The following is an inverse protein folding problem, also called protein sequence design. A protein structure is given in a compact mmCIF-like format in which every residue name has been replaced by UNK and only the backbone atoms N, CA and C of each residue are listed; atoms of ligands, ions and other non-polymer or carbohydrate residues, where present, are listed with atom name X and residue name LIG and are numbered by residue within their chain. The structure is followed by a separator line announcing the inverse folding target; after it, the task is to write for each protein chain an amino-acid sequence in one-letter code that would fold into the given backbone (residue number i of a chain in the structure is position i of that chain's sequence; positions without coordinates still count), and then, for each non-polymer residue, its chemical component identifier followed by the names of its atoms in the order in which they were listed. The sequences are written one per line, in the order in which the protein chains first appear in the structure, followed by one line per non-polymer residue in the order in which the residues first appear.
data_IF_800619419498
#
_entry.id   IF_800619419498
#
_cell.length_a   1.000
_cell.length_b   1.000
_cell.length_c   1.000
_cell.angle_alpha   90.00
_cell.angle_beta   90.00
_cell.angle_gamma   90.00
#
_symmetry.space_group_name_H-M   'P 1'
#
loop_
_entity.id
_entity.type
_entity.pdbx_description
1 polymer ?
#
# COMPACT_ATOMS: atom_id res chain seq x y z
N UNK A 1 -14.33 -28.51 -21.03
CA UNK A 1 -13.20 -27.73 -20.39
C UNK A 1 -12.18 -28.62 -20.82
N UNK A 2 -11.88 -30.05 -21.24
CA UNK A 2 -10.29 -30.52 -21.48
C UNK A 2 -9.43 -29.72 -22.43
N UNK A 3 -10.17 -29.45 -23.18
CA UNK A 3 -9.36 -28.56 -24.42
C UNK A 3 -8.90 -27.15 -23.61
N UNK A 4 -9.30 -26.61 -23.10
CA UNK A 4 -8.89 -25.15 -22.38
C UNK A 4 -7.29 -24.91 -21.84
N UNK A 5 -7.22 -25.88 -20.91
CA UNK A 5 -5.87 -26.07 -19.97
C UNK A 5 -5.17 -27.22 -20.62
N UNK A 6 -4.10 -26.71 -22.11
CA UNK A 6 -3.24 -27.31 -22.54
C UNK A 6 -2.18 -26.04 -22.99
N UNK A 7 -1.05 -26.56 -22.88
CA UNK A 7 0.02 -25.69 -23.05
C UNK A 7 -0.13 -24.70 -23.89
N UNK A 8 -0.21 -25.49 -25.28
CA UNK A 8 -0.36 -24.84 -26.23
C UNK A 8 -1.49 -23.01 -26.33
N UNK A 9 -2.82 -23.43 -25.30
CA UNK A 9 -3.85 -22.51 -25.40
C UNK A 9 -3.14 -21.62 -24.22
N UNK A 10 -2.30 -21.88 -23.42
CA UNK A 10 -1.84 -21.19 -22.57
C UNK A 10 -0.73 -19.95 -22.81
N UNK A 11 -0.12 -20.30 -24.11
CA UNK A 11 1.11 -19.67 -24.13
C UNK A 11 0.26 -18.79 -25.38
N UNK A 12 -1.01 -19.30 -25.85
CA UNK A 12 -1.19 -18.14 -26.86
C UNK A 12 -2.52 -17.11 -26.32
N UNK A 13 -2.92 -18.12 -25.22
CA UNK A 13 -3.76 -16.54 -24.27
C UNK A 13 -2.23 -15.23 -23.62
N UNK A 14 -1.34 -15.81 -23.55
CA UNK A 14 -0.27 -14.90 -22.71
C UNK A 14 0.34 -14.05 -24.06
N UNK A 15 0.27 -14.96 -25.19
CA UNK A 15 0.83 -13.78 -26.70
C UNK A 15 0.05 -13.39 -26.71
N UNK A 16 -1.28 -13.44 -26.60
CA UNK A 16 -2.66 -12.54 -27.14
C UNK A 16 -2.49 -10.99 -26.08
N UNK A 17 -2.35 -11.68 -24.66
CA UNK A 17 -1.81 -10.27 -23.58
C UNK A 17 -0.90 -9.65 -24.48
N UNK A 18 -0.06 -10.02 -24.63
CA UNK A 18 1.64 -8.99 -25.00
C UNK A 18 1.01 -8.43 -26.08
N UNK A 19 0.22 -8.91 -27.07
CA UNK A 19 -0.21 -8.30 -28.31
C UNK A 19 -0.91 -7.32 -28.38
N UNK A 20 -2.37 -7.20 -27.02
CA UNK A 20 -2.43 -6.18 -26.33
C UNK A 20 -1.99 -4.86 -25.59
N UNK A 21 -0.22 -5.08 -25.63
CA UNK A 21 0.23 -4.47 -24.99
C UNK A 21 0.58 -4.40 -23.13
N UNK A 22 -0.21 -5.04 -22.67
CA UNK A 22 -0.42 -5.04 -21.23
C UNK A 22 1.03 -5.37 -20.74
N UNK A 23 0.71 -4.46 -19.22
CA UNK A 23 1.75 -4.47 -18.04
C UNK A 23 2.51 -5.91 -18.01
N UNK A 24 3.44 -6.47 -17.97
CA UNK A 24 3.66 -7.48 -17.33
C UNK A 24 2.97 -8.31 -15.74
N UNK A 25 3.28 -7.08 -15.06
CA UNK A 25 2.25 -7.60 -13.76
C UNK A 25 1.13 -7.68 -14.14
N UNK A 26 -0.26 -6.78 -14.90
CA UNK A 26 -1.36 -7.33 -15.07
C UNK A 26 -1.83 -8.58 -15.68
N UNK A 27 -0.36 -9.24 -16.46
CA UNK A 27 -0.54 -10.38 -17.58
C UNK A 27 -0.21 -11.32 -16.38
N UNK A 28 0.58 -11.09 -15.42
CA UNK A 28 0.81 -12.38 -14.28
C UNK A 28 -0.26 -12.37 -13.41
N UNK A 29 -1.11 -11.25 -13.19
CA UNK A 29 -1.97 -10.83 -12.55
C UNK A 29 -3.23 -12.05 -13.03
N UNK A 30 -3.18 -12.04 -14.46
CA UNK A 30 -4.16 -12.74 -15.10
C UNK A 30 -4.16 -14.26 -15.49
N UNK A 31 -2.64 -14.89 -15.48
CA UNK A 31 -2.25 -15.80 -15.67
C UNK A 31 -2.17 -16.94 -14.35
N UNK A 32 -1.94 -15.72 -13.06
CA UNK A 32 -2.23 -16.73 -12.15
C UNK A 32 -3.64 -16.68 -11.27
N UNK A 33 -4.52 -15.69 -12.07
CA UNK A 33 -5.83 -16.34 -11.74
C UNK A 33 -6.28 -17.41 -12.29
N UNK A 34 -6.33 -17.50 -13.62
CA UNK A 34 -6.18 -18.72 -14.63
C UNK A 34 -5.37 -20.08 -14.08
N UNK A 35 -4.76 -20.21 -13.65
CA UNK A 35 -3.97 -21.26 -12.53
C UNK A 35 -4.79 -21.37 -11.08
N UNK A 36 -5.12 -20.49 -10.77
CA UNK A 36 -5.93 -20.49 -9.81
C UNK A 36 -7.41 -21.32 -9.79
N UNK A 37 -8.22 -20.86 -11.04
CA UNK A 37 -9.26 -21.58 -11.60
C UNK A 37 -8.80 -23.02 -12.04
N UNK A 38 -7.53 -23.44 -13.00
CA UNK A 38 -7.02 -24.64 -13.19
C UNK A 38 -6.88 -26.09 -11.69
N UNK A 39 -6.62 -25.03 -10.96
CA UNK A 39 -5.99 -25.66 -9.79
C UNK A 39 -7.49 -26.16 -8.87
N UNK A 40 -8.29 -25.13 -9.03
CA UNK A 40 -9.74 -25.58 -8.62
C UNK A 40 -10.44 -26.56 -9.33
N UNK A 41 -10.52 -26.78 -10.40
CA UNK A 41 -10.75 -27.64 -11.76
C UNK A 41 -10.55 -29.01 -11.37
N UNK A 42 -9.27 -29.22 -11.17
CA UNK A 42 -8.56 -30.18 -10.84
C UNK A 42 -8.91 -30.91 -9.44
N UNK A 43 -8.97 -29.75 -8.77
CA UNK A 43 -9.35 -30.46 -7.37
C UNK A 43 -10.70 -31.22 -7.52
N UNK A 44 -11.99 -30.77 -8.32
CA UNK A 44 -13.28 -30.87 -8.31
C UNK A 44 -13.55 -31.96 -9.64
N UNK A 45 -12.25 -32.70 -9.98
CA UNK A 45 -12.19 -33.61 -11.30
C UNK A 45 -12.92 -33.62 -12.12
N UNK A 46 -12.66 -31.59 -12.99
CA UNK A 46 -13.38 -31.20 -13.81
C UNK A 46 -11.89 -31.07 -14.88
N UNK A 47 -11.01 -31.51 -15.09
CA UNK A 47 -9.91 -31.47 -16.04
C UNK A 47 -8.78 -32.58 -15.39
N UNK A 48 -8.16 -32.89 -16.05
CA UNK A 48 -7.07 -34.15 -15.45
C UNK A 48 -6.03 -33.05 -15.26
N UNK A 49 -4.61 -33.46 -14.89
CA UNK A 49 -3.40 -32.93 -14.43
C UNK A 49 -2.31 -32.99 -15.61
N UNK A 50 -2.04 -31.90 -16.35
CA UNK A 50 -0.93 -31.36 -17.05
C UNK A 50 0.24 -31.19 -16.52
N UNK A 51 1.18 -31.75 -16.56
CA UNK A 51 2.80 -31.17 -16.15
C UNK A 51 2.93 -30.13 -16.53
N UNK A 52 4.05 -29.19 -15.65
CA UNK A 52 4.39 -28.26 -16.47
C UNK A 52 3.28 -26.76 -17.05
N UNK A 53 2.18 -27.04 -17.17
CA UNK A 53 1.07 -26.39 -17.54
C UNK A 53 1.58 -24.59 -17.35
N UNK A 54 1.68 -24.08 -16.33
CA UNK A 54 2.56 -22.63 -15.78
C UNK A 54 3.84 -22.71 -15.82
N UNK A 55 4.57 -23.54 -16.38
CA UNK A 55 6.22 -23.58 -16.45
C UNK A 55 6.75 -21.90 -17.14
N UNK A 56 6.46 -22.30 -18.08
CA UNK A 56 7.21 -21.27 -18.65
C UNK A 56 5.70 -19.48 -19.07
N UNK A 57 5.39 -19.60 -18.56
CA UNK A 57 4.46 -18.18 -18.81
C UNK A 57 4.64 -17.14 -17.14
N UNK A 58 5.11 -16.06 -17.77
CA UNK A 58 5.44 -15.26 -16.70
C UNK A 58 3.83 -14.58 -15.63
N UNK A 59 4.28 -15.60 -14.18
CA UNK A 59 3.75 -15.34 -13.63
C UNK A 59 4.12 -14.54 -12.01
N UNK A 60 5.53 -14.22 -12.52
CA UNK A 60 6.47 -13.61 -11.21
C UNK A 60 5.60 -11.49 -11.05
N UNK A 61 6.20 -10.85 -10.18
CA UNK A 61 6.19 -9.44 -9.95
C UNK A 61 7.27 -8.71 -10.33
N UNK A 62 7.45 -8.07 -10.50
CA UNK A 62 8.20 -6.72 -11.12
C UNK A 62 7.69 -5.38 -9.77
N UNK A 63 8.39 -4.88 -9.23
CA UNK A 63 8.33 -3.27 -8.32
C UNK A 63 9.06 -2.45 -9.21
N UNK A 64 8.66 -2.32 -10.84
CA UNK A 64 9.16 -1.59 -11.37
C UNK A 64 9.13 0.12 -11.01
N UNK A 65 8.25 0.79 -10.48
CA UNK A 65 8.06 1.63 -9.76
C UNK A 65 7.73 1.85 -8.25
N UNK A 66 8.79 2.86 -7.84
CA UNK A 66 8.68 3.23 -6.25
C UNK A 66 7.84 4.47 -6.22
N UNK A 67 7.00 4.40 -5.67
CA UNK A 67 6.10 5.20 -5.00
C UNK A 67 6.39 6.24 -3.93
N UNK A 68 7.77 6.06 -3.56
CA UNK A 68 7.76 7.09 -1.76
C UNK A 68 8.31 7.99 -2.80
N UNK A 69 7.66 9.38 -2.55
CA UNK A 69 7.94 10.84 -2.42
C UNK A 69 9.11 11.41 -1.74
N UNK A 70 10.01 12.05 -2.42
CA UNK A 70 11.27 12.84 -1.23
C UNK A 70 10.74 13.26 -0.26
N UNK A 71 11.64 13.11 0.99
CA UNK A 71 11.24 14.49 2.65
C UNK A 71 10.40 15.51 2.44
N UNK A 72 11.12 16.30 1.37
CA UNK A 72 10.78 17.63 1.13
C UNK A 72 9.13 17.81 0.40
N UNK A 73 9.06 16.52 -0.75
CA UNK A 73 7.67 17.17 -1.57
C UNK A 73 6.75 16.02 -0.30
N UNK A 74 6.91 15.48 0.77
CA UNK A 74 6.23 14.55 1.53
C UNK A 74 5.89 15.80 2.78
N UNK A 75 6.84 16.72 3.11
CA UNK A 75 6.27 17.66 4.27
C UNK A 75 5.49 18.64 3.42
N UNK A 76 5.81 19.24 2.09
CA UNK A 76 4.55 19.76 1.07
C UNK A 76 3.47 18.92 1.72
N UNK A 77 3.56 17.90 1.05
CA UNK A 77 1.52 17.31 1.26
C UNK A 77 1.18 17.05 2.70
N UNK A 78 2.02 16.92 3.68
CA UNK A 78 1.43 16.91 5.21
C UNK A 78 0.94 18.41 5.56
N UNK A 79 1.90 19.52 4.63
CA UNK A 79 1.19 20.84 5.57
C UNK A 79 0.22 21.56 4.96
N UNK A 80 -1.12 21.21 6.07
CA UNK A 80 -2.10 21.44 5.76
C UNK A 80 -2.88 22.87 5.95
N UNK A 81 -1.50 24.12 5.86
CA UNK A 81 -2.03 25.58 5.95
C UNK A 81 -1.79 25.86 4.63
N UNK A 82 -1.44 25.11 3.27
CA UNK A 82 -1.77 25.52 2.30
C UNK A 82 -3.31 25.74 2.09
N UNK A 83 -3.74 26.83 0.97
CA UNK A 83 -4.71 27.69 0.47
C UNK A 83 -5.39 26.45 -0.55
N UNK A 84 -5.68 25.85 -0.24
CA UNK A 84 -6.41 24.63 -1.01
C UNK A 84 -7.85 24.81 -1.31
N UNK A 85 -8.31 24.86 -2.34
CA UNK A 85 -9.94 24.21 -2.60
C UNK A 85 -10.57 23.28 -1.46
N UNK A 86 -11.64 23.27 -1.18
CA UNK A 86 -12.34 22.67 -0.01
C UNK A 86 -12.12 20.95 -0.33
N UNK A 87 -12.63 20.64 -1.13
CA UNK A 87 -12.40 19.00 -1.55
C UNK A 87 -10.53 18.46 -1.85
N UNK A 88 -9.72 19.08 -2.21
CA UNK A 88 -8.52 19.17 -2.12
C UNK A 88 -7.85 19.30 -0.88
N UNK A 89 -8.11 19.96 0.07
CA UNK A 89 -8.19 19.98 1.65
C UNK A 89 -8.66 18.21 2.14
N UNK A 90 -9.73 18.35 1.96
CA UNK A 90 -9.95 16.79 2.37
C UNK A 90 -9.08 15.62 2.06
N UNK A 91 -8.88 15.81 0.99
CA UNK A 91 -7.79 14.62 0.46
C UNK A 91 -6.79 14.87 0.63
N UNK A 92 -6.58 16.08 1.03
CA UNK A 92 -4.88 16.09 1.61
C UNK A 92 -4.97 15.51 3.16
N UNK A 93 -6.16 16.06 3.83
CA UNK A 93 -5.93 15.55 5.72
C UNK A 93 -6.28 13.84 5.28
N UNK A 94 -6.93 13.40 4.46
CA UNK A 94 -6.74 11.71 4.79
C UNK A 94 -5.56 11.14 4.01
N UNK A 95 -4.56 11.62 3.06
CA UNK A 95 -3.28 11.67 2.92
C UNK A 95 -2.31 11.91 3.89
N UNK A 96 -2.88 12.58 4.54
CA UNK A 96 -1.29 12.81 5.95
C UNK A 96 -1.92 11.91 6.57
N UNK A 97 -3.51 11.68 6.88
CA UNK A 97 -3.27 10.62 7.84
C UNK A 97 -3.01 9.30 8.11
N UNK A 98 -3.25 8.97 6.68
CA UNK A 98 -2.16 7.72 5.91
C UNK A 98 -0.60 7.59 5.95
N UNK A 99 -0.20 8.58 6.46
CA UNK A 99 1.56 8.60 6.55
C UNK A 99 1.32 8.44 8.13
N UNK A 100 1.22 9.77 8.75
CA UNK A 100 1.04 9.67 10.27
C UNK A 100 0.65 8.37 10.79
N UNK A 101 -0.44 7.52 10.88
CA UNK A 101 -0.63 6.30 11.03
C UNK A 101 0.23 5.45 10.81
N UNK A 102 1.65 5.55 10.71
CA UNK A 102 2.43 4.32 9.94
C UNK A 102 2.26 3.84 8.69
N UNK A 103 2.04 4.53 7.80
CA UNK A 103 1.51 4.13 6.40
C UNK A 103 0.26 3.31 6.81
N UNK A 104 -0.66 3.80 7.09
CA UNK A 104 -1.80 3.20 7.31
C UNK A 104 -2.45 2.85 5.58
N UNK A 105 -2.65 2.00 5.22
CA UNK A 105 -3.53 1.42 3.93
C UNK A 105 -4.57 2.56 3.79
N UNK A 106 -5.57 2.89 2.78
CA UNK A 106 -6.61 3.38 2.78
C UNK A 106 -8.17 2.79 3.27
N UNK A 107 -7.87 1.57 2.85
CA UNK A 107 -8.79 0.40 2.96
C UNK A 107 -9.31 0.67 4.67
N UNK A 108 -7.77 0.09 5.48
CA UNK A 108 -7.59 0.21 6.45
C UNK A 108 -8.40 1.23 6.95
N UNK A 109 -7.73 2.78 6.98
CA UNK A 109 -8.47 3.96 7.42
C UNK A 109 -9.60 4.14 7.04
N UNK A 110 -10.30 3.99 6.20
CA UNK A 110 -11.69 4.32 5.81
C UNK A 110 -12.79 3.45 6.37
N UNK A 111 -12.35 2.29 7.14
CA UNK A 111 -13.35 1.49 8.16
C UNK A 111 -12.47 1.55 9.75
N UNK A 112 -11.84 2.29 10.04
CA UNK A 112 -11.36 2.63 11.26
C UNK A 112 -13.36 2.97 12.09
N UNK A 113 -13.69 2.43 13.10
CA UNK A 113 -14.61 2.64 14.12
C UNK A 113 -14.37 3.40 14.79
N UNK A 114 -15.56 3.77 14.97
CA UNK A 114 -15.56 4.56 16.68
C UNK A 114 -14.91 4.05 18.14
N UNK A 115 -15.41 2.89 17.91
CA UNK A 115 -14.90 1.81 18.89
C UNK A 115 -13.12 1.94 19.02
N UNK A 116 -12.46 1.78 17.61
CA UNK A 116 -11.37 1.54 17.81
C UNK A 116 -10.07 2.40 18.16
N UNK A 117 -10.56 3.60 18.12
CA UNK A 117 -9.94 4.61 19.10
C UNK A 117 -10.58 5.08 20.11
N UNK A 118 -9.42 4.95 21.44
CA UNK A 118 -9.43 5.06 22.68
C UNK A 118 -8.08 4.87 23.49
N UNK A 119 -8.49 6.51 24.57
CA UNK A 119 -6.80 7.00 24.73
C UNK A 119 -5.86 7.31 24.32
N UNK A 120 -6.14 7.86 23.45
CA UNK A 120 -5.07 8.44 21.94
C UNK A 120 -4.41 7.31 21.15
N UNK A 121 -5.13 6.07 21.38
CA UNK A 121 -4.64 4.67 21.03
C UNK A 121 -5.79 4.41 19.59
N UNK A 122 -5.55 4.05 18.23
CA UNK A 122 -5.90 3.37 17.56
C UNK A 122 -5.30 1.63 17.84
N UNK A 123 -6.43 0.25 17.75
CA UNK A 123 -6.33 -0.16 17.93
C UNK A 123 -6.84 -0.72 16.82
N UNK A 124 -6.71 -1.75 15.66
CA UNK A 124 -7.80 -2.26 14.90
C UNK A 124 -6.78 -3.90 13.90
N UNK A 125 -7.88 -4.33 12.96
CA UNK A 125 -7.22 -5.19 12.28
C UNK A 125 -7.28 -4.97 10.95
N UNK A 126 -5.94 -5.25 10.49
CA UNK A 126 -5.41 -4.84 8.80
C UNK A 126 -6.59 -6.12 8.26
N UNK A 127 -7.28 -5.21 7.38
CA UNK A 127 -8.32 -5.68 6.20
C UNK A 127 -7.38 -7.06 5.51
N UNK A 128 -6.78 -7.06 5.02
CA UNK A 128 -5.56 -8.09 4.06
C UNK A 128 -5.23 -9.12 4.84
N UNK A 129 -4.77 -8.77 6.25
CA UNK A 129 -3.97 -10.25 6.72
C UNK A 129 -4.40 -10.32 8.44
N UNK A 130 -5.42 -9.81 8.89
CA UNK A 130 -5.96 -10.21 9.90
C UNK A 130 -5.44 -9.95 11.27
N UNK A 131 -4.15 -9.01 11.27
CA UNK A 131 -3.45 -8.91 11.86
C UNK A 131 -3.75 -7.90 12.81
N UNK A 132 -3.51 -7.91 14.27
CA UNK A 132 -3.97 -6.60 14.79
C UNK A 132 -2.60 -5.55 14.80
N UNK A 133 -3.01 -4.02 14.81
CA UNK A 133 -2.43 -3.50 14.78
C UNK A 133 -2.92 -2.46 15.90
N UNK A 134 -1.47 -1.62 16.78
CA UNK A 134 -1.89 -0.84 17.66
C UNK A 134 -0.92 0.45 17.40
N UNK A 135 -1.49 1.41 17.44
CA UNK A 135 -1.07 2.73 16.87
C UNK A 135 -1.10 3.85 17.77
N UNK A 136 -0.04 4.32 18.26
CA UNK A 136 -0.45 6.12 19.09
C UNK A 136 -0.24 6.98 18.39
N UNK A 137 -1.87 7.78 18.41
CA UNK A 137 -2.17 8.65 17.49
C UNK A 137 -1.32 10.63 18.05
N UNK A 138 -0.45 10.54 17.17
CA UNK A 138 0.05 12.02 17.70
C UNK A 138 -1.29 13.11 17.77
N UNK A 139 -0.81 14.08 18.06
CA UNK A 139 -1.31 15.04 18.55
C UNK A 139 -1.26 15.94 17.42
N UNK A 140 -1.11 15.98 16.46
CA UNK A 140 -1.30 16.37 14.94
C UNK A 140 -1.85 15.28 14.18
N UNK A 141 -1.89 13.99 14.49
CA UNK A 141 -3.29 13.02 13.95
C UNK A 141 -4.19 13.21 14.59
N UNK A 142 -4.58 13.58 15.95
CA UNK A 142 -5.74 13.54 16.85
C UNK A 142 -6.70 15.23 16.24
N UNK A 143 -5.56 15.77 15.85
CA UNK A 143 -6.34 17.32 15.40
C UNK A 143 -6.60 17.25 13.62
N UNK A 144 -6.39 16.35 12.83
CA UNK A 144 -6.92 15.62 11.58
C UNK A 144 -8.13 15.06 12.01
N UNK A 145 -7.91 13.96 12.23
CA UNK A 145 -9.36 13.15 13.07
C UNK A 145 -10.46 14.01 13.38
N UNK A 146 -10.22 14.58 14.14
CA UNK A 146 -11.16 15.54 14.89
C UNK A 146 -11.86 16.35 13.48
N UNK A 147 -10.99 16.96 12.77
CA UNK A 147 -11.45 17.84 11.63
C UNK A 147 -12.36 16.89 10.41
N UNK A 148 -12.52 15.86 10.28
CA UNK A 148 -12.49 14.59 9.52
C UNK A 148 -13.50 13.44 10.41
N UNK A 149 -13.89 13.67 11.55
CA UNK A 149 -14.78 12.89 12.31
C UNK A 149 -16.49 12.50 11.78
N UNK A 150 -16.70 11.13 11.38
CA UNK A 150 -17.82 11.20 11.39
C UNK A 150 -18.61 11.26 12.67
N UNK A 151 -19.65 12.39 12.41
CA UNK A 151 -20.45 13.03 13.76
C UNK A 151 -22.17 11.92 13.54
N UNK A 152 -22.11 11.79 12.69
CA UNK A 152 -23.47 10.75 12.72
C UNK A 152 -23.11 9.54 13.35
N UNK A 153 -24.70 9.56 14.04
CA UNK A 153 -24.73 9.23 15.18
C UNK A 153 -24.92 7.54 14.74
N UNK A 154 -25.47 6.92 13.26
CA UNK A 154 -26.00 5.66 13.24
C UNK A 154 -24.69 5.36 12.62
N UNK A 155 -23.36 6.23 12.27
CA UNK A 155 -22.11 5.23 11.41
C UNK A 155 -21.26 4.87 12.69
N UNK A 156 -20.93 3.87 12.36
CA UNK A 156 -19.63 3.29 12.94
C UNK A 156 -18.44 3.53 13.22
N UNK A 157 -18.14 4.23 11.67
CA UNK A 157 -16.76 4.67 11.24
C UNK A 157 -16.57 5.72 12.10
N UNK A 158 -15.11 6.28 11.96
CA UNK A 158 -14.30 7.54 13.25
C UNK A 158 -14.21 8.14 12.38
N UNK A 159 -14.29 7.77 10.89
CA UNK A 159 -13.61 9.33 9.63
C UNK A 159 -15.04 9.21 8.87
N UNK A 160 -15.59 10.04 8.56
CA UNK A 160 -16.08 10.44 6.94
C UNK A 160 -15.96 9.91 5.74
N UNK A 161 -15.56 9.45 5.52
CA UNK A 161 -14.56 8.63 4.61
C UNK A 161 -15.30 8.02 4.18
N UNK A 162 -16.87 6.82 4.29
CA UNK A 162 -17.28 5.98 3.51
C UNK A 162 -18.80 6.39 4.07
N UNK A 163 -19.03 7.70 4.63
CA UNK A 163 -19.84 8.49 5.55
C UNK A 163 -20.65 9.50 4.22
N UNK A 164 -21.21 9.00 3.20
CA UNK A 164 -21.97 10.32 2.19
C UNK A 164 -23.49 10.67 3.18
N UNK A 165 -23.78 11.50 2.84
CA UNK A 165 -25.48 11.86 3.54
C UNK A 165 -26.17 11.09 2.83
N UNK A 166 -26.05 10.38 1.51
CA UNK A 166 -26.58 9.16 1.41
C UNK A 166 -26.77 7.84 1.65
N UNK A 167 -25.45 7.57 2.60
CA UNK A 167 -25.53 6.26 2.68
C UNK A 167 -26.26 5.62 3.68
N UNK A 168 -27.30 4.91 4.03
CA UNK A 168 -27.40 4.50 5.14
C UNK A 168 -27.21 3.18 5.69
N UNK A 169 -26.79 3.27 6.86
CA UNK A 169 -26.00 1.59 7.54
C UNK A 169 -27.15 1.32 8.79
N UNK A 170 -26.76 -0.34 8.24
CA UNK A 170 -25.68 -0.49 7.97
C UNK A 170 -25.58 -1.00 6.86
N UNK A 171 -24.78 -1.08 5.74
CA UNK A 171 -24.75 -1.58 4.55
C UNK A 171 -24.14 -3.27 4.27
N UNK A 172 -24.71 -3.40 2.95
CA UNK A 172 -24.82 -5.35 2.82
C UNK A 172 -23.04 -5.20 2.48
N UNK A 173 -22.51 -6.36 2.87
CA UNK A 173 -21.24 -6.18 2.16
C UNK A 173 -20.77 -6.12 0.78
N UNK A 174 -21.65 -6.42 -0.11
CA UNK A 174 -21.36 -6.37 -1.44
C UNK A 174 -21.15 -4.92 -1.81
N UNK A 175 -22.38 -3.91 -1.26
CA UNK A 175 -22.67 -2.07 -0.76
C UNK A 175 -21.50 -1.46 -0.54
N UNK A 176 -21.14 -2.15 0.59
CA UNK A 176 -19.79 -1.63 1.23
C UNK A 176 -18.98 -1.76 0.56
N UNK A 177 -18.78 -2.81 -0.01
CA UNK A 177 -17.49 -2.98 -1.02
C UNK A 177 -17.91 -1.72 -2.27
N UNK A 178 -18.85 -2.01 -2.98
CA UNK A 178 -18.56 -0.99 -4.34
C UNK A 178 -18.42 0.36 -4.03
N UNK A 179 -19.70 0.48 -2.52
CA UNK A 179 -19.04 2.04 -1.87
C UNK A 179 -17.69 2.66 -1.95
N UNK A 180 -17.11 1.36 -1.32
CA UNK A 180 -15.17 1.92 -1.00
C UNK A 180 -14.84 1.90 -2.11
N UNK A 181 -15.20 0.97 -3.04
CA UNK A 181 -14.17 1.13 -4.73
C UNK A 181 -15.05 2.89 -5.16
N UNK A 182 -15.51 3.05 -5.37
CA UNK A 182 -16.22 4.47 -5.90
C UNK A 182 -15.07 5.33 -5.20
N UNK A 183 -15.47 5.53 -3.93
CA UNK A 183 -14.78 5.88 -2.96
C UNK A 183 -13.00 6.22 -3.28
N UNK A 184 -12.57 5.01 -2.51
CA UNK A 184 -11.19 4.81 -3.83
C UNK A 184 -10.62 5.92 -4.93
N UNK A 185 -11.57 5.13 -5.44
CA UNK A 185 -10.92 5.70 -7.23
C UNK A 185 -11.29 7.17 -7.33
N UNK A 186 -12.49 7.96 -6.54
CA UNK A 186 -12.54 9.23 -5.81
C UNK A 186 -11.31 10.04 -5.45
N UNK A 187 -10.72 9.56 -4.14
CA UNK A 187 -9.43 10.05 -3.75
C UNK A 187 -8.46 9.81 -4.58
N UNK A 188 -8.24 8.33 -4.80
CA UNK A 188 -7.17 8.61 -5.75
C UNK A 188 -7.04 9.85 -7.23
N UNK A 189 -8.04 10.31 -7.45
CA UNK A 189 -8.45 11.37 -8.61
C UNK A 189 -7.95 12.55 -8.13
N UNK A 190 -8.34 13.14 -6.69
CA UNK A 190 -8.31 14.27 -6.14
C UNK A 190 -6.79 14.12 -5.99
N UNK A 191 -5.91 13.26 -5.30
CA UNK A 191 -4.79 13.08 -5.17
C UNK A 191 -3.90 13.19 -6.11
N UNK A 192 -4.13 12.92 -7.60
CA UNK A 192 -3.53 13.55 -8.49
C UNK A 192 -3.70 15.10 -9.22
N UNK A 193 -4.69 15.67 -8.57
CA UNK A 193 -4.92 17.31 -8.73
C UNK A 193 -4.27 17.82 -7.53
N UNK A 194 -3.98 17.13 -6.13
CA UNK A 194 -3.42 17.71 -5.39
C UNK A 194 -1.81 17.47 -5.48
N UNK A 195 -1.64 16.40 -6.72
CA UNK A 195 -0.10 16.65 -6.49
C UNK A 195 0.28 17.91 -7.98
N UNK A 196 -0.58 18.01 -8.65
CA UNK A 196 -0.34 19.20 -9.40
C UNK A 196 -0.51 21.03 -8.77
N UNK A 197 -1.10 20.75 -7.58
CA UNK A 197 -1.77 21.82 -7.15
C UNK A 197 -0.73 22.55 -6.37
N UNK A 198 0.00 21.37 -5.55
CA UNK A 198 1.45 21.37 -4.72
C UNK A 198 2.39 21.36 -5.67
N UNK A 199 2.39 21.68 -6.73
CA UNK A 199 3.84 20.93 -7.86
C UNK A 199 4.56 19.85 -7.52
N UNK A 200 4.19 18.86 -6.80
CA UNK A 200 4.91 17.94 -6.51
C UNK A 200 5.68 16.77 -7.65
N UNK A 201 6.71 16.47 -8.10
CA UNK A 201 7.83 16.04 -9.14
C UNK A 201 6.89 14.20 -9.58
N UNK A 202 6.23 13.98 -7.89
CA UNK A 202 6.13 12.54 -8.18
C UNK A 202 4.31 12.19 -8.12
N UNK A 203 3.64 11.38 -8.43
CA UNK A 203 2.42 11.15 -8.48
C UNK A 203 1.79 10.80 -7.11
N UNK A 204 1.02 11.04 -6.87
CA UNK A 204 0.04 10.77 -5.53
C UNK A 204 -0.87 9.61 -5.68
N UNK A 205 -1.10 8.59 -5.21
CA UNK A 205 -2.04 7.84 -4.97
C UNK A 205 -2.51 7.37 -3.12
N UNK A 206 -3.21 6.64 -2.80
CA UNK A 206 -3.67 6.16 -1.38
C UNK A 206 -2.17 5.45 -0.77
N UNK A 207 -1.36 4.68 -1.97
CA UNK A 207 -0.46 3.87 -1.53
C UNK A 207 1.19 4.71 -1.36
N UNK A 208 1.27 5.90 -2.21
CA UNK A 208 2.29 6.81 -1.68
C UNK A 208 2.35 6.63 -0.50
N UNK A 209 1.69 7.78 0.43
CA UNK A 209 1.89 7.99 1.73
C UNK A 209 2.93 6.31 2.76
N UNK A 210 2.37 5.46 2.26
CA UNK A 210 2.82 4.11 2.58
C UNK A 210 4.01 3.65 2.40
N UNK A 211 4.30 3.89 1.21
CA UNK A 211 5.97 3.65 0.32
C UNK A 211 6.91 4.97 1.01
N UNK A 212 6.33 6.00 1.22
CA UNK A 212 7.28 7.02 1.76
C UNK A 212 7.26 6.89 2.73
N UNK A 213 6.48 6.24 4.01
CA UNK A 213 6.56 6.23 4.99
C UNK A 213 7.64 4.73 5.43
N UNK A 214 7.65 3.87 5.03
CA UNK A 214 8.64 3.02 4.95
C UNK A 214 9.80 3.00 4.22
N UNK A 215 10.54 4.10 2.87
CA UNK A 215 11.62 4.30 2.89
C UNK A 215 12.09 5.25 3.31
N UNK A 216 11.03 6.41 3.60
CA UNK A 216 11.96 6.80 5.31
C UNK A 216 12.51 6.47 6.23
N UNK A 217 11.49 5.35 6.59
CA UNK A 217 11.95 4.83 8.58
C UNK A 217 13.29 3.86 7.77
N UNK A 218 13.24 3.33 6.72
CA UNK A 218 14.73 2.71 6.23
C UNK A 218 15.76 2.94 5.98
N UNK A 219 15.61 4.64 5.66
CA UNK A 219 16.68 5.75 5.40
C UNK A 219 17.12 6.24 6.42
N UNK A 220 15.84 6.27 7.29
CA UNK A 220 16.90 6.78 8.36
C UNK A 220 17.18 5.71 9.56
N UNK A 221 17.40 4.09 9.21
CA UNK A 221 18.16 3.28 9.37
C UNK A 221 17.24 2.71 11.12
N UNK A 222 16.19 2.40 10.39
CA UNK A 222 14.60 1.94 11.60
C UNK A 222 15.50 -0.22 10.96
N UNK A 223 15.45 -0.50 11.44
CA UNK A 223 15.39 -2.28 11.19
C UNK A 223 14.76 -2.47 10.40
N UNK A 224 14.49 -3.18 9.49
CA UNK A 224 13.27 -3.82 8.18
C UNK A 224 12.28 -4.57 8.77
N UNK A 225 12.81 -5.71 10.17
CA UNK A 225 11.95 -6.32 10.85
C UNK A 225 10.65 -5.19 11.53
N UNK A 226 11.32 -4.38 12.49
CA UNK A 226 10.49 -2.96 12.97
C UNK A 226 9.55 -2.41 12.09
N UNK A 227 10.25 -1.77 10.86
CA UNK A 227 9.25 -1.48 9.68
C UNK A 227 8.08 -2.44 8.91
N UNK A 228 8.23 -3.49 8.88
CA UNK A 228 7.51 -4.81 9.14
C UNK A 228 6.24 -5.30 9.52
N UNK A 229 6.84 -5.13 10.82
CA UNK A 229 6.31 -5.06 11.82
C UNK A 229 4.87 -3.42 11.97
N UNK A 230 5.72 -2.44 12.17
CA UNK A 230 4.80 -1.49 12.25
C UNK A 230 3.61 -0.69 10.69
N UNK A 231 4.21 -2.05 9.64
CA UNK A 231 3.10 -2.22 8.22
C UNK A 231 2.24 -3.19 8.09
N UNK A 232 2.24 -3.91 9.14
CA UNK A 232 1.53 -5.15 9.80
C UNK A 232 1.93 -5.96 8.27
N UNK A 233 2.89 -6.72 7.90
CA UNK A 233 3.04 -7.15 6.98
C UNK A 233 3.65 -8.67 7.70
N UNK A 234 3.05 -9.77 6.73
CA UNK A 234 2.92 -11.15 7.35
C UNK A 234 4.70 -11.54 7.04
N UNK A 235 5.13 -10.91 5.96
CA UNK A 235 6.57 -11.44 5.68
C UNK A 235 7.77 -9.89 5.96
N UNK A 236 9.09 -9.82 6.11
CA UNK A 236 10.04 -8.99 5.62
C UNK A 236 10.15 -9.27 4.55
N UNK A 237 10.04 -9.87 3.82
CA UNK A 237 10.51 -9.65 1.86
C UNK A 237 9.11 -8.97 1.60
N UNK A 238 8.17 -9.29 2.10
CA UNK A 238 6.90 -8.05 1.62
C UNK A 238 7.05 -6.57 1.75
N UNK A 239 8.14 -5.96 2.56
CA UNK A 239 8.60 -5.23 2.99
C UNK A 239 9.52 -4.70 1.90
N UNK A 240 10.55 -5.29 1.51
CA UNK A 240 11.86 -5.22 0.88
C UNK A 240 10.89 -4.58 -0.41
N UNK A 241 9.75 -5.08 -1.03
CA UNK A 241 9.40 -4.10 -2.38
C UNK A 241 8.72 -2.76 -2.45
N UNK A 242 8.58 -2.40 -1.08
CA UNK A 242 8.20 -1.04 -0.70
C UNK A 242 9.79 -0.31 -0.42
N UNK A 243 10.65 -0.36 -0.21
CA UNK A 243 12.10 0.21 0.02
C UNK A 243 12.58 0.11 -1.33
N UNK A 244 13.42 1.54 -1.67
CA UNK A 244 13.97 2.53 -2.71
C UNK A 244 15.60 1.68 -2.23
N UNK A 245 16.32 1.41 -2.99
CA UNK A 245 17.57 1.06 -2.82
C UNK A 245 18.16 2.03 -2.14
N UNK A 246 19.32 1.92 -1.37
CA UNK A 246 20.22 3.10 -1.07
C UNK A 246 20.87 3.56 -2.24
N UNK A 247 21.24 4.83 -2.61
CA UNK A 247 22.21 5.79 -3.33
C UNK A 247 23.41 5.41 -3.16
N UNK A 248 24.63 5.02 -4.39
CA UNK A 248 25.84 4.38 -4.41
C UNK A 248 26.73 5.21 -3.36
N UNK A 249 26.60 6.50 -3.30
CA UNK A 249 27.29 7.14 -1.95
C UNK A 249 26.98 7.21 -0.97
N UNK A 250 25.47 6.36 -0.17
CA UNK A 250 25.64 6.12 1.52
C UNK A 250 26.20 4.63 1.40
N UNK A 251 26.17 3.91 0.30
CA UNK A 251 26.94 2.35 0.22
C UNK A 251 28.35 2.43 0.53
N UNK A 252 28.94 3.46 -0.29
CA UNK A 252 30.55 4.05 -0.34
C UNK A 252 30.49 4.68 0.72
N UNK A 253 30.12 5.49 1.22
CA UNK A 253 29.95 5.99 2.81
C UNK A 253 30.33 5.22 3.65
N UNK A 254 29.34 4.41 3.93
CA UNK A 254 28.84 2.76 4.68
C UNK A 254 30.57 1.73 4.96
N UNK A 255 30.90 1.61 2.95
CA UNK A 255 31.81 1.11 2.96
C UNK A 255 33.44 1.55 4.18
N UNK A 256 33.61 2.82 3.77
CA UNK A 256 34.42 3.79 4.54
C UNK A 256 34.67 3.41 5.90
N UNK A 257 32.93 3.82 6.42
CA UNK A 257 32.99 3.42 8.09
C UNK A 257 33.66 2.07 8.28
N UNK A 258 33.19 1.16 7.47
CA UNK A 258 33.31 -0.37 7.80
C UNK A 258 34.89 -0.77 7.90
N UNK A 259 36.03 0.08 6.97
CA UNK A 259 37.31 -0.05 6.69
C UNK A 259 38.05 0.64 7.50
N UNK A 260 37.01 1.86 8.28
CA UNK A 260 38.01 3.06 9.27
C UNK A 260 38.01 1.79 10.73
N UNK A 261 36.88 1.32 11.13
CA UNK A 261 36.71 1.21 12.14
C UNK A 261 37.48 -0.61 12.48
N UNK A 262 37.90 -1.13 11.47
CA UNK A 262 38.65 -2.29 11.37
C UNK A 262 39.91 -1.78 11.22
N UNK A 263 40.40 -0.80 10.43
CA UNK A 263 41.30 -0.26 10.94
C UNK A 263 41.96 0.12 12.06
N UNK A 264 40.68 0.45 12.78
CA UNK A 264 40.98 1.47 14.39
C UNK A 264 41.22 0.21 15.21
N UNK A 265 40.58 -1.24 15.25
CA UNK A 265 40.44 -2.37 15.75
C UNK A 265 41.56 -2.77 15.85
N UNK A 266 42.49 -2.68 14.80
CA UNK A 266 43.57 -3.77 14.47
C UNK A 266 44.95 -2.89 15.06
N UNK A 267 44.75 -1.43 15.29
CA UNK A 267 45.58 -0.73 15.47
C UNK A 267 45.72 -0.87 17.48
N UNK A 268 44.73 -1.53 18.05
CA UNK A 268 44.70 -1.68 19.57
C UNK A 268 45.03 -2.44 20.08
N UNK A 269 45.16 -3.98 19.45
CA UNK A 269 45.95 -5.09 19.46
C UNK A 269 47.71 -4.84 19.60
N UNK A 270 48.22 -4.29 19.22
CA UNK A 270 49.21 -3.69 19.08
C UNK A 270 49.94 -2.94 20.24
#
# INVERSE_FOLDING_TARGET
MRKVFDIATIHKFERHLLERMLKLNTMSTYLRMLRAVYNRALLAGLTGYVPGLFKHVYTGTRADVKRALPPAEMGQALDISASLHRELKEAQIWFALLFLLRGMPFADLARLRKCDFKDGVITYRRQKTGRQIRVHVTEEAAELIRRCADRRTDSPYLLNILGDENCRFPLGRREEYRHYQQVLRRFNRKLKLLAAALRLGGKLSSYTARHTWATTAFHTRVAVGVISNALGHSSVKVTETYLKPFENEMLDRTNKKIIAYVKKCSIRQG
#
